data_IF_555620140078
#
_entry.id   IF_555620140078
#
_cell.length_a   1.000
_cell.length_b   1.000
_cell.length_c   1.000
_cell.angle_alpha   90.00
_cell.angle_beta   90.00
_cell.angle_gamma   90.00
#
_symmetry.space_group_name_H-M   'P 1'
#
loop_
_entity.id
_entity.type
_entity.pdbx_description
1 polymer ?
#
# COMPACT_ATOMS: atom_id res chain seq x y z
N UNK A 1 -61.25 8.86 -27.55
CA UNK A 1 -60.67 8.01 -26.41
C UNK A 1 -59.14 8.67 -25.76
N UNK A 2 -59.96 9.06 -25.09
CA UNK A 2 -59.38 8.55 -23.43
C UNK A 2 -58.41 7.28 -23.49
N UNK A 3 -57.00 7.45 -22.68
CA UNK A 3 -56.58 8.17 -21.62
C UNK A 3 -55.45 8.62 -21.27
N UNK A 4 -55.53 10.00 -19.75
CA UNK A 4 -54.03 9.95 -19.98
C UNK A 4 -53.58 9.16 -18.31
N UNK A 5 -52.65 8.57 -18.65
CA UNK A 5 -52.07 8.69 -17.48
C UNK A 5 -50.45 8.33 -17.82
N UNK A 6 -48.91 8.18 -17.19
CA UNK A 6 -48.12 7.72 -17.39
C UNK A 6 -46.68 8.82 -17.10
N UNK A 7 -46.92 9.74 -16.06
CA UNK A 7 -45.56 10.14 -15.78
C UNK A 7 -45.06 9.79 -14.54
N UNK A 8 -44.06 9.27 -14.51
CA UNK A 8 -43.00 8.57 -13.15
C UNK A 8 -41.54 8.95 -14.16
N UNK A 9 -41.16 9.63 -13.82
CA UNK A 9 -40.73 10.25 -12.72
C UNK A 9 -39.02 9.54 -12.31
N UNK A 10 -38.26 10.68 -12.43
CA UNK A 10 -36.52 10.29 -11.58
C UNK A 10 -36.96 9.91 -10.65
N UNK A 11 -36.09 8.66 -10.24
CA UNK A 11 -35.81 8.45 -9.48
C UNK A 11 -34.52 7.55 -9.03
N UNK A 12 -33.41 8.64 -8.85
CA UNK A 12 -32.53 8.06 -7.89
C UNK A 12 -31.76 6.76 -7.52
N UNK A 13 -30.37 7.05 -8.53
CA UNK A 13 -28.83 6.68 -7.60
C UNK A 13 -29.25 5.51 -6.22
N UNK A 14 -29.59 4.39 -6.43
CA UNK A 14 -29.13 3.49 -5.51
C UNK A 14 -27.63 3.76 -5.13
N UNK A 15 -26.97 4.94 -4.86
CA UNK A 15 -25.63 4.38 -3.77
C UNK A 15 -26.13 3.91 -2.41
N UNK A 16 -25.96 2.86 -2.65
CA UNK A 16 -25.87 1.63 -1.55
C UNK A 16 -24.62 1.12 -1.18
N UNK A 17 -23.37 1.86 -1.87
CA UNK A 17 -22.38 1.34 -0.78
C UNK A 17 -22.66 2.46 0.58
N UNK A 18 -23.51 1.75 1.17
CA UNK A 18 -23.06 2.46 2.54
C UNK A 18 -21.88 1.86 2.62
N UNK A 19 -20.83 2.33 3.12
CA UNK A 19 -19.61 2.48 3.89
C UNK A 19 -19.77 2.54 4.83
N UNK A 20 -20.80 1.87 5.55
CA UNK A 20 -20.21 0.99 6.86
C UNK A 20 -18.62 1.00 7.10
N UNK A 21 -18.26 2.18 7.30
CA UNK A 21 -16.67 1.92 7.62
C UNK A 21 -16.54 0.97 8.91
N UNK A 22 -16.57 -0.23 8.42
CA UNK A 22 -15.66 -1.63 8.72
C UNK A 22 -14.16 -0.93 9.08
N UNK A 23 -13.08 -0.31 9.87
CA UNK A 23 -11.57 -0.37 9.89
C UNK A 23 -11.27 -1.65 9.03
N UNK A 24 -10.52 -0.90 8.11
CA UNK A 24 -9.68 -2.51 7.59
C UNK A 24 -9.42 -2.81 8.24
N UNK A 25 -9.02 -4.38 8.09
CA UNK A 25 -8.38 -5.86 8.96
C UNK A 25 -6.90 -5.52 8.47
N UNK A 26 -6.18 -4.48 7.30
CA UNK A 26 -5.17 -4.53 6.83
C UNK A 26 -4.31 -2.92 7.52
N UNK A 27 -5.55 -2.44 7.99
CA UNK A 27 -4.71 -0.89 8.55
C UNK A 27 -3.72 -0.72 9.20
N UNK A 28 -3.50 -1.32 10.13
CA UNK A 28 -2.26 -1.43 10.83
C UNK A 28 -1.22 -2.38 9.92
N UNK A 29 -1.29 -2.84 8.95
CA UNK A 29 -0.34 -3.74 8.37
C UNK A 29 -0.14 -3.06 6.65
N UNK A 30 -0.82 -2.08 6.13
CA UNK A 30 -1.04 -1.12 5.75
C UNK A 30 0.26 0.59 6.20
N UNK A 31 -0.30 0.55 7.30
CA UNK A 31 0.63 1.80 8.12
C UNK A 31 2.27 1.45 8.23
N UNK A 32 1.96 -0.05 8.42
CA UNK A 32 3.76 -0.36 9.32
C UNK A 32 4.19 -0.97 7.58
N UNK A 33 3.49 -1.05 6.92
CA UNK A 33 4.64 -0.87 5.85
C UNK A 33 4.65 0.43 4.52
N UNK A 34 3.72 1.92 4.93
CA UNK A 34 4.21 2.96 4.77
C UNK A 34 5.15 3.39 5.63
N UNK A 35 4.80 3.45 6.89
CA UNK A 35 6.53 3.80 7.58
C UNK A 35 7.62 3.41 7.53
N UNK A 36 7.66 1.73 7.22
CA UNK A 36 9.06 1.23 6.59
C UNK A 36 9.18 1.91 5.63
N UNK A 37 8.78 1.90 4.13
CA UNK A 37 8.99 1.93 3.17
C UNK A 37 9.39 3.64 2.87
N UNK A 38 8.35 4.57 3.78
CA UNK A 38 8.97 5.89 3.75
C UNK A 38 10.30 6.51 4.60
N UNK A 39 10.48 6.06 5.56
CA UNK A 39 11.76 5.98 6.02
C UNK A 39 12.96 5.77 5.10
N UNK A 40 12.90 4.53 4.48
CA UNK A 40 13.81 4.83 3.60
C UNK A 40 13.65 5.43 2.28
N UNK A 41 12.57 5.86 1.73
CA UNK A 41 12.36 6.66 0.93
C UNK A 41 13.11 8.12 0.81
N UNK A 42 13.02 8.62 2.54
CA UNK A 42 13.35 9.76 2.82
C UNK A 42 15.15 9.76 3.58
N UNK A 43 15.37 8.65 3.56
CA UNK A 43 17.04 8.59 3.75
C UNK A 43 17.54 8.79 2.54
N UNK A 44 17.23 8.27 1.84
CA UNK A 44 17.50 8.58 -0.08
C UNK A 44 17.50 9.67 -0.69
N UNK A 45 15.82 10.23 -0.74
CA UNK A 45 15.85 11.76 -1.02
C UNK A 45 15.96 12.58 -0.11
N UNK A 46 16.23 12.89 0.74
CA UNK A 46 17.01 13.88 1.86
C UNK A 46 18.80 13.73 1.94
N UNK A 47 19.66 12.90 0.88
CA UNK A 47 20.92 12.47 1.36
C UNK A 47 20.80 12.43 2.38
N UNK A 48 20.72 11.59 3.22
CA UNK A 48 20.54 12.01 4.85
C UNK A 48 22.42 11.03 5.46
N UNK A 49 22.96 10.66 4.06
CA UNK A 49 24.15 9.87 3.89
C UNK A 49 24.42 8.50 4.08
N UNK A 50 25.52 7.86 3.00
CA UNK A 50 25.29 6.45 3.20
C UNK A 50 25.00 5.27 4.21
N UNK A 51 25.87 6.15 5.74
CA UNK A 51 25.06 5.31 6.75
C UNK A 51 23.72 5.47 7.09
N UNK A 52 23.08 6.13 6.89
CA UNK A 52 21.70 6.30 7.35
C UNK A 52 21.05 5.70 5.82
N UNK A 53 21.51 5.49 5.06
CA UNK A 53 20.21 4.73 4.01
C UNK A 53 20.70 3.45 3.79
N UNK A 54 22.23 2.60 4.08
CA UNK A 54 22.36 1.62 4.50
C UNK A 54 21.69 1.23 5.63
N UNK A 55 22.04 1.94 6.91
CA UNK A 55 21.07 1.43 7.71
C UNK A 55 19.18 0.86 7.74
N UNK A 56 19.04 2.20 7.20
CA UNK A 56 17.25 1.86 6.42
C UNK A 56 17.09 0.74 5.90
N UNK A 57 17.95 0.08 4.35
CA UNK A 57 17.98 -0.68 3.62
C UNK A 57 18.26 -1.84 4.05
N UNK A 58 18.90 -1.70 5.49
CA UNK A 58 19.26 -3.53 6.30
C UNK A 58 17.99 -3.80 7.49
N UNK A 59 17.33 -2.71 7.89
CA UNK A 59 16.20 -2.37 9.07
C UNK A 59 14.68 -2.94 7.80
N UNK A 60 14.67 -2.53 6.86
CA UNK A 60 13.61 -2.70 6.05
C UNK A 60 12.78 -4.03 6.09
N UNK A 61 13.52 -4.90 5.51
CA UNK A 61 13.23 -6.52 6.15
C UNK A 61 12.24 -6.90 7.21
N UNK A 62 13.06 -6.37 7.77
CA UNK A 62 12.29 -6.53 9.38
C UNK A 62 11.20 -5.83 9.43
N UNK A 63 10.74 -4.54 9.25
CA UNK A 63 9.35 -3.60 9.15
C UNK A 63 8.49 -4.16 8.33
N UNK A 64 8.89 -4.67 7.00
CA UNK A 64 7.63 -5.62 6.21
C UNK A 64 7.69 -6.64 6.87
N UNK A 65 8.06 -7.58 7.62
CA UNK A 65 7.91 -8.40 8.55
C UNK A 65 6.99 -8.13 9.43
N UNK A 66 6.92 -7.14 10.18
CA UNK A 66 6.09 -6.50 11.16
C UNK A 66 4.71 -5.98 10.55
N UNK A 67 4.99 -5.95 9.43
CA UNK A 67 3.60 -5.61 8.41
C UNK A 67 2.96 -6.62 7.79
N UNK A 68 3.99 -7.70 7.91
CA UNK A 68 3.18 -9.08 6.66
C UNK A 68 2.67 -9.70 8.17
N UNK A 69 3.39 -9.36 9.41
CA UNK A 69 2.75 -10.40 10.37
C UNK A 69 0.73 -9.83 10.70
N UNK A 70 0.97 -8.83 10.51
CA UNK A 70 -0.43 -8.43 10.93
C UNK A 70 -0.94 -8.54 9.59
N UNK A 71 -1.10 -8.41 8.05
CA UNK A 71 -1.53 -8.76 6.90
C UNK A 71 -2.56 -9.73 7.02
N UNK A 72 -3.43 -9.73 6.18
CA UNK A 72 -4.65 -11.05 6.09
C UNK A 72 -5.06 -10.79 4.20
N UNK A 73 -4.96 -11.91 3.15
CA UNK A 73 -5.73 -12.18 2.15
C UNK A 73 -4.61 -11.38 1.34
N UNK A 74 -4.96 -10.95 0.00
CA UNK A 74 -4.57 -9.39 -0.76
C UNK A 74 -3.33 -8.93 -0.10
N UNK A 75 -3.49 -7.94 0.50
CA UNK A 75 -2.20 -7.34 1.35
C UNK A 75 -1.52 -8.21 2.23
N UNK A 76 -1.69 -9.41 2.38
CA UNK A 76 -0.37 -10.24 3.01
C UNK A 76 0.48 -10.91 1.99
N UNK A 77 -0.13 -11.01 0.91
CA UNK A 77 0.38 -11.35 -0.28
C UNK A 77 1.24 -10.31 -1.25
N UNK A 78 0.55 -9.38 -1.40
CA UNK A 78 1.48 -8.20 -1.82
C UNK A 78 2.83 -8.03 -1.12
N UNK A 79 2.55 -8.05 0.62
CA UNK A 79 3.29 -7.63 1.87
C UNK A 79 4.35 -8.96 1.39
N UNK A 80 4.01 -9.96 1.17
CA UNK A 80 5.09 -11.00 1.17
C UNK A 80 5.90 -11.03 0.02
N UNK A 81 5.46 -10.59 -1.38
CA UNK A 81 6.37 -10.49 -2.53
C UNK A 81 7.15 -9.07 -1.65
N UNK A 82 7.02 -8.23 -1.92
CA UNK A 82 7.71 -7.08 -1.53
C UNK A 82 9.08 -7.38 -0.17
N UNK A 83 8.71 -8.08 0.82
CA UNK A 83 9.50 -8.83 1.91
C UNK A 83 11.14 -9.92 1.20
N UNK A 84 10.16 -10.74 0.16
CA UNK A 84 11.42 -11.33 -0.60
C UNK A 84 12.03 -10.64 -1.04
N UNK A 85 11.78 -9.10 -2.02
CA UNK A 85 12.44 -8.21 -2.73
C UNK A 85 13.36 -7.35 -1.74
N UNK A 86 12.94 -7.28 -0.61
CA UNK A 86 13.75 -6.36 0.16
C UNK A 86 14.78 -6.76 0.66
N UNK A 87 15.55 -7.61 1.17
CA UNK A 87 17.06 -7.86 1.05
C UNK A 87 18.13 -7.59 -0.18
N UNK A 88 17.31 -7.74 -1.78
CA UNK A 88 18.26 -7.39 -2.79
C UNK A 88 18.35 -5.61 -2.74
N UNK A 89 17.86 -4.91 -1.61
CA UNK A 89 18.13 -3.61 -1.18
C UNK A 89 19.78 -3.20 -0.87
N UNK A 90 19.59 -4.51 -0.04
CA UNK A 90 21.21 -4.22 1.01
C UNK A 90 22.09 -4.62 0.19
N UNK A 91 21.87 -5.88 -0.51
CA UNK A 91 22.64 -6.16 -1.42
C UNK A 91 23.70 -5.53 -2.70
N UNK A 92 22.94 -4.52 -3.21
CA UNK A 92 23.07 -3.31 -3.92
C UNK A 92 22.45 -3.76 -5.04
N UNK A 93 21.70 -5.06 -5.52
CA UNK A 93 21.18 -5.68 -6.52
C UNK A 93 20.30 -4.63 -7.24
N UNK A 94 20.69 -4.46 -8.69
CA UNK A 94 19.99 -2.70 -9.31
C UNK A 94 18.60 -3.52 -9.73
N UNK A 95 18.61 -4.82 -10.23
CA UNK A 95 17.30 -5.53 -10.26
C UNK A 95 16.34 -6.07 -9.37
N UNK A 96 16.83 -6.34 -8.48
CA UNK A 96 16.04 -6.71 -6.68
C UNK A 96 15.36 -5.49 -6.38
N UNK A 97 16.03 -3.97 -6.44
CA UNK A 97 15.75 -3.23 -6.00
C UNK A 97 14.82 -2.59 -6.89
N UNK A 98 14.95 -2.75 -8.24
CA UNK A 98 13.86 -1.95 -9.48
C UNK A 98 12.31 -2.77 -9.01
N UNK A 99 12.23 -4.31 -9.21
CA UNK A 99 11.01 -5.10 -8.56
C UNK A 99 10.86 -5.08 -7.10
N UNK A 100 11.45 -4.82 -6.57
CA UNK A 100 10.84 -3.75 -5.15
C UNK A 100 10.36 -2.69 -5.14
N UNK A 101 10.68 -1.60 -5.90
CA UNK A 101 9.68 -0.49 -6.08
C UNK A 101 8.69 -0.72 -6.39
N UNK A 102 8.90 -1.47 -7.85
CA UNK A 102 7.41 -2.02 -8.38
C UNK A 102 6.59 -2.60 -7.62
N UNK A 103 6.77 -3.44 -6.70
CA UNK A 103 6.12 -4.11 -5.38
C UNK A 103 5.46 -3.16 -5.12
N UNK A 104 6.10 -2.05 -4.20
CA UNK A 104 5.31 -1.44 -3.69
C UNK A 104 3.85 -0.41 -3.98
N UNK A 105 3.79 -0.31 -5.38
CA UNK A 105 2.66 -0.13 -5.80
C UNK A 105 1.61 -0.82 -5.80
N UNK A 106 2.40 -2.75 -6.02
CA UNK A 106 1.38 -3.55 -5.85
C UNK A 106 0.80 -3.34 -3.95
N UNK A 107 1.45 -3.03 -3.18
CA UNK A 107 0.72 -2.87 -1.50
C UNK A 107 0.18 -2.02 -1.69
N UNK A 108 -0.02 -0.77 -2.47
CA UNK A 108 -0.58 0.63 -2.45
C UNK A 108 -1.56 0.53 -2.90
N UNK A 109 -2.32 -0.61 -3.95
CA UNK A 109 -3.23 -0.38 -4.45
C UNK A 109 -4.02 -1.58 -3.97
N UNK A 110 -3.45 -2.71 -3.13
CA UNK A 110 -4.27 -4.05 -2.23
C UNK A 110 -4.48 -3.46 -1.33
N UNK A 111 -3.88 -1.94 -0.47
CA UNK A 111 -4.17 -1.29 0.45
C UNK A 111 -5.21 -0.48 0.48
N UNK A 112 -5.58 -0.05 -0.32
CA UNK A 112 -6.59 1.38 -1.26
C UNK A 112 -7.97 0.14 -1.11
N UNK A 113 -7.60 -0.92 -1.91
CA UNK A 113 -8.83 -1.78 -2.25
C UNK A 113 -9.68 -2.33 -0.79
N UNK A 114 -8.56 -2.70 -0.06
CA UNK A 114 -9.02 -2.92 1.78
C UNK A 114 -10.08 -2.09 2.09
N UNK A 115 -9.63 -0.35 1.90
CA UNK A 115 -9.89 0.49 2.44
C UNK A 115 -9.27 1.18 3.38
N UNK A 116 -7.34 0.72 3.19
CA UNK A 116 -6.47 1.70 4.23
C UNK A 116 -5.62 2.38 3.29
N UNK A 117 -5.76 3.05 2.54
CA UNK A 117 -4.91 3.92 1.79
C UNK A 117 -3.82 4.52 2.46
N UNK A 118 -2.38 4.37 1.28
CA UNK A 118 -0.95 4.76 2.01
C UNK A 118 -0.80 5.78 1.13
N UNK A 119 -0.01 7.01 1.98
CA UNK A 119 0.98 7.59 1.22
C UNK A 119 2.49 7.31 1.24
N UNK A 120 2.92 7.35 0.02
CA UNK A 120 4.11 7.05 -0.49
C UNK A 120 5.23 7.68 -0.76
N UNK A 121 6.19 8.21 -0.37
CA UNK A 121 7.25 9.45 -0.53
C UNK A 121 7.88 8.45 -1.90
N UNK A 122 8.25 9.55 -3.06
CA UNK A 122 8.72 9.05 -4.14
C UNK A 122 10.32 8.78 -3.32
N UNK A 123 10.79 7.20 -4.54
CA UNK A 123 12.52 7.59 -4.68
C UNK A 123 12.96 7.82 -5.73
N UNK A 124 13.55 8.79 -6.22
CA UNK A 124 14.13 9.31 -7.14
C UNK A 124 15.49 8.85 -7.79
#
# INVERSE_FOLDING_TARGET
MKTILGVAGAAVLAIALVACGGASKNATACKLYEDGYNQLADSVRLNLGADIVKSDRNMLPSRIKDALDKAEGDVAVAIRESKELAPGLASGDSDAGTAFFMTTDTVAEKCKADGAPIELHPTH
#
